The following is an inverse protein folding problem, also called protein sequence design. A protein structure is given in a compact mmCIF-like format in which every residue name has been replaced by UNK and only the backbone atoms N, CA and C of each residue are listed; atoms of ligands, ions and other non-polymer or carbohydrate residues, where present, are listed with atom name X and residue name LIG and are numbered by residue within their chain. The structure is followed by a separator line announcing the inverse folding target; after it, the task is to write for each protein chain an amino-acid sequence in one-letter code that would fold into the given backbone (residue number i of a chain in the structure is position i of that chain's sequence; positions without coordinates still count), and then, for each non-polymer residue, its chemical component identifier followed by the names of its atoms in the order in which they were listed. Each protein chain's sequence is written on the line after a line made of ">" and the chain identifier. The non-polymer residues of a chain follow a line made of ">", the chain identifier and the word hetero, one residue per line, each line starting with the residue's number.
data_IF_657180242874
#
_entry.id   IF_657180242874
#
_cell.length_a   1.000
_cell.length_b   1.000
_cell.length_c   1.000
_cell.angle_alpha   90.00
_cell.angle_beta   90.00
_cell.angle_gamma   90.00
#
_symmetry.space_group_name_H-M   'P 1'
#
loop_
_entity.id
_entity.type
_entity.pdbx_description
1 polymer ?
2 non-polymer ?
3 non-polymer ?
4 water ?
#
# COMPACT_ATOMS: atom_id res chain seq x y z
N UNK A 1 5.84 18.93 -1.25
CA UNK A 1 6.39 20.01 -0.42
C UNK A 1 5.37 20.67 0.50
N UNK A 2 4.44 19.90 1.03
CA UNK A 2 3.41 20.45 1.91
C UNK A 2 3.70 20.00 3.33
N UNK A 3 3.56 20.92 4.28
CA UNK A 3 3.80 20.60 5.68
C UNK A 3 2.70 19.68 6.20
N UNK A 4 3.09 18.61 6.87
CA UNK A 4 2.17 17.67 7.48
C UNK A 4 1.91 17.97 8.95
N UNK A 5 2.28 19.16 9.42
CA UNK A 5 2.11 19.58 10.80
C UNK A 5 1.21 20.79 10.83
N UNK A 6 0.14 20.72 11.64
CA UNK A 6 -0.80 21.82 11.78
C UNK A 6 -1.16 21.99 13.24
N UNK A 7 -1.42 23.23 13.63
CA UNK A 7 -1.90 23.58 14.96
C UNK A 7 -3.26 24.22 14.81
N UNK A 8 -4.29 23.63 15.42
CA UNK A 8 -5.62 24.21 15.31
C UNK A 8 -5.72 25.46 16.17
N UNK A 9 -6.84 26.17 16.01
CA UNK A 9 -7.10 27.38 16.79
C UNK A 9 -7.00 27.13 18.28
N UNK A 10 -7.40 25.95 18.75
CA UNK A 10 -7.36 25.65 20.17
C UNK A 10 -5.96 25.33 20.67
N UNK A 11 -5.02 25.10 19.77
CA UNK A 11 -3.66 24.77 20.14
C UNK A 11 -3.28 23.31 20.10
N UNK A 12 -4.17 22.44 19.60
CA UNK A 12 -3.82 21.04 19.43
C UNK A 12 -2.92 20.88 18.21
N UNK A 13 -1.79 20.20 18.41
CA UNK A 13 -0.86 19.93 17.32
C UNK A 13 -1.19 18.60 16.66
N UNK A 14 -1.23 18.60 15.33
CA UNK A 14 -1.45 17.38 14.55
C UNK A 14 -0.24 17.13 13.66
N UNK A 15 0.21 15.88 13.63
CA UNK A 15 1.40 15.50 12.88
C UNK A 15 1.06 14.30 12.02
N UNK A 16 1.06 14.50 10.70
CA UNK A 16 0.72 13.45 9.75
C UNK A 16 1.92 12.96 8.96
N UNK A 17 3.14 13.35 9.35
CA UNK A 17 4.32 12.90 8.63
C UNK A 17 4.47 11.37 8.69
N UNK A 18 3.96 10.74 9.74
CA UNK A 18 3.98 9.28 9.82
C UNK A 18 3.14 8.60 8.76
N UNK A 19 2.23 9.35 8.13
CA UNK A 19 1.43 8.84 7.03
C UNK A 19 2.00 9.20 5.67
N UNK A 20 3.11 9.94 5.63
CA UNK A 20 3.72 10.34 4.37
C UNK A 20 4.30 9.14 3.64
N UNK A 21 4.26 9.19 2.32
CA UNK A 21 4.63 8.06 1.48
C UNK A 21 6.02 8.29 0.92
N UNK A 22 7.00 7.55 1.43
CA UNK A 22 8.38 7.66 0.98
C UNK A 22 8.62 6.79 -0.26
N UNK A 23 8.13 5.55 -0.24
CA UNK A 23 8.47 4.56 -1.27
C UNK A 23 7.24 4.01 -1.98
N UNK A 24 6.18 3.70 -1.26
CA UNK A 24 4.96 3.16 -1.82
C UNK A 24 3.80 4.00 -1.29
N UNK A 25 2.70 4.07 -2.03
CA UNK A 25 1.55 4.85 -1.57
C UNK A 25 0.65 4.02 -0.67
N UNK A 26 -0.35 4.70 -0.10
CA UNK A 26 -1.42 4.03 0.62
C UNK A 26 -2.42 3.44 -0.36
N UNK A 27 -3.04 2.34 0.06
CA UNK A 27 -4.07 1.67 -0.71
C UNK A 27 -5.34 1.79 0.11
N UNK A 28 -6.41 2.25 -0.52
CA UNK A 28 -7.65 2.55 0.18
C UNK A 28 -8.51 1.30 0.29
N UNK A 29 -9.03 1.08 1.49
CA UNK A 29 -9.97 -0.02 1.70
C UNK A 29 -11.30 0.38 1.08
N UNK A 30 -11.83 -0.47 0.22
CA UNK A 30 -13.03 -0.14 -0.54
C UNK A 30 -13.93 -1.37 -0.59
N UNK A 31 -14.99 -1.37 0.22
CA UNK A 31 -15.94 -2.47 0.21
C UNK A 31 -17.25 -2.08 -0.47
N UNK A 32 -17.22 -1.06 -1.32
CA UNK A 32 -18.36 -0.70 -2.14
C UNK A 32 -18.62 -1.79 -3.18
N UNK A 33 -19.76 -1.67 -3.86
CA UNK A 33 -20.01 -2.55 -4.99
C UNK A 33 -19.29 -2.03 -6.23
N UNK A 34 -19.20 -0.70 -6.38
CA UNK A 34 -18.45 -0.08 -7.46
C UNK A 34 -16.95 -0.26 -7.30
N UNK A 35 -16.49 -0.85 -6.21
CA UNK A 35 -15.08 -1.05 -5.94
C UNK A 35 -14.52 -2.36 -6.45
N UNK A 36 -15.33 -3.13 -7.18
CA UNK A 36 -14.90 -4.43 -7.69
C UNK A 36 -13.66 -4.31 -8.56
N UNK A 37 -13.67 -3.35 -9.50
CA UNK A 37 -12.57 -3.18 -10.44
C UNK A 37 -11.79 -1.88 -10.25
N UNK A 38 -11.94 -1.21 -9.10
CA UNK A 38 -11.28 0.07 -8.89
C UNK A 38 -10.40 0.03 -7.65
N UNK A 39 -9.21 0.61 -7.78
CA UNK A 39 -8.27 0.82 -6.67
C UNK A 39 -8.00 2.31 -6.51
N UNK A 40 -8.12 2.82 -5.29
CA UNK A 40 -7.73 4.18 -4.97
C UNK A 40 -6.34 4.19 -4.35
N UNK A 41 -5.45 5.01 -4.89
CA UNK A 41 -4.14 5.23 -4.31
C UNK A 41 -4.08 6.63 -3.70
N UNK A 42 -3.48 6.73 -2.51
CA UNK A 42 -3.51 7.98 -1.77
C UNK A 42 -2.15 8.26 -1.15
N UNK A 43 -1.87 9.54 -0.95
CA UNK A 43 -0.68 10.00 -0.26
C UNK A 43 -1.07 11.21 0.59
N UNK A 44 -0.31 11.41 1.67
CA UNK A 44 -0.59 12.48 2.62
C UNK A 44 0.53 13.50 2.52
N UNK A 45 0.18 14.76 2.20
CA UNK A 45 1.12 15.86 2.09
C UNK A 45 2.06 15.69 0.91
N UNK A 46 2.61 14.51 0.74
CA UNK A 46 3.51 14.28 -0.37
C UNK A 46 2.75 13.80 -1.60
N UNK A 47 3.25 14.08 -2.80
CA UNK A 47 2.62 13.55 -4.00
C UNK A 47 2.86 12.06 -4.12
N UNK A 48 1.97 11.41 -4.87
CA UNK A 48 2.10 9.97 -5.09
C UNK A 48 3.39 9.66 -5.83
N UNK A 49 4.01 8.51 -5.54
CA UNK A 49 5.08 8.00 -6.41
C UNK A 49 4.51 7.63 -7.77
N UNK A 50 5.42 7.40 -8.73
CA UNK A 50 5.01 7.08 -10.09
C UNK A 50 3.96 5.98 -10.14
N UNK A 51 2.77 6.34 -10.62
CA UNK A 51 1.70 5.40 -10.89
C UNK A 51 1.29 5.58 -12.35
N UNK A 52 1.36 4.55 -13.17
CA UNK A 52 1.14 4.74 -14.61
C UNK A 52 -0.24 5.31 -14.90
N UNK A 53 -0.25 6.48 -15.54
CA UNK A 53 -1.45 7.14 -15.98
C UNK A 53 -1.81 8.40 -15.23
N UNK A 54 -1.27 8.60 -14.02
CA UNK A 54 -1.51 9.85 -13.31
C UNK A 54 -0.19 10.53 -12.93
N UNK A 55 0.73 10.66 -13.87
CA UNK A 55 2.00 11.33 -13.65
C UNK A 55 1.94 12.73 -14.25
N UNK A 56 2.58 13.69 -13.58
CA UNK A 56 2.74 15.03 -14.12
C UNK A 56 2.20 16.16 -13.28
N UNK A 57 1.38 15.89 -12.26
CA UNK A 57 0.60 16.94 -11.62
C UNK A 57 0.76 17.00 -10.11
N UNK A 58 1.75 16.33 -9.54
CA UNK A 58 1.85 16.15 -8.09
C UNK A 58 0.54 15.58 -7.55
N UNK A 59 0.17 14.43 -8.09
CA UNK A 59 -1.13 13.83 -7.81
C UNK A 59 -1.11 13.25 -6.40
N UNK A 60 -2.12 13.57 -5.60
CA UNK A 60 -2.23 13.02 -4.28
C UNK A 60 -3.24 11.89 -4.18
N UNK A 61 -4.00 11.68 -5.25
CA UNK A 61 -5.07 10.69 -5.24
C UNK A 61 -5.28 10.18 -6.66
N UNK A 62 -5.11 8.88 -6.87
CA UNK A 62 -5.19 8.27 -8.19
C UNK A 62 -6.16 7.11 -8.17
N UNK A 63 -7.18 7.14 -9.02
CA UNK A 63 -8.06 6.00 -9.23
C UNK A 63 -7.54 5.18 -10.41
N UNK A 64 -7.29 3.90 -10.18
CA UNK A 64 -6.81 2.98 -11.20
C UNK A 64 -7.86 1.90 -11.38
N UNK A 65 -8.39 1.79 -12.61
CA UNK A 65 -9.44 0.81 -12.88
C UNK A 65 -9.40 0.41 -14.35
N UNK A 66 -9.24 -0.89 -14.60
CA UNK A 66 -9.27 -1.47 -15.94
C UNK A 66 -8.35 -0.74 -16.92
N UNK A 67 -7.08 -0.66 -16.54
CA UNK A 67 -6.07 -0.04 -17.37
C UNK A 67 -6.01 1.48 -17.32
N UNK A 68 -7.14 2.15 -17.17
CA UNK A 68 -7.16 3.59 -17.17
C UNK A 68 -6.87 4.14 -15.78
N UNK A 69 -6.33 5.35 -15.73
CA UNK A 69 -6.00 6.04 -14.49
C UNK A 69 -6.58 7.43 -14.49
N UNK A 70 -7.12 7.85 -13.35
CA UNK A 70 -7.68 9.20 -13.20
C UNK A 70 -6.98 9.91 -12.05
N UNK A 71 -6.63 11.16 -12.30
CA UNK A 71 -6.11 12.05 -11.27
C UNK A 71 -7.27 12.65 -10.50
N UNK A 72 -7.36 12.35 -9.21
CA UNK A 72 -8.48 12.81 -8.39
C UNK A 72 -8.10 13.98 -7.48
N UNK A 73 -7.06 14.73 -7.80
CA UNK A 73 -6.66 15.88 -7.01
C UNK A 73 -5.18 15.91 -6.71
N UNK A 74 -4.66 17.14 -6.62
CA UNK A 74 -3.23 17.36 -6.38
C UNK A 74 -3.04 17.81 -4.94
N UNK A 75 -1.81 17.66 -4.45
CA UNK A 75 -1.46 18.09 -3.10
C UNK A 75 -1.09 19.57 -3.13
N UNK A 76 -1.88 20.39 -2.45
CA UNK A 76 -1.62 21.83 -2.39
C UNK A 76 -1.77 22.32 -0.96
N UNK A 77 -2.97 22.17 -0.39
CA UNK A 77 -3.22 22.60 0.98
C UNK A 77 -2.69 21.56 1.97
N UNK A 78 -2.31 22.04 3.14
CA UNK A 78 -1.96 21.18 4.27
C UNK A 78 -3.23 20.63 4.92
N UNK A 79 -3.09 19.60 5.75
CA UNK A 79 -4.27 19.09 6.49
C UNK A 79 -4.95 20.21 7.27
N UNK A 80 -6.27 20.29 7.15
CA UNK A 80 -7.04 21.36 7.76
C UNK A 80 -7.71 20.85 9.03
N UNK A 82 -7.39 21.47 10.17
CA UNK A 82 -8.13 21.22 11.39
C UNK A 82 -9.43 22.02 11.41
N UNK A 83 -9.32 23.34 11.27
CA UNK A 83 -10.47 24.25 11.23
C UNK A 83 -11.48 24.01 12.35
N UNK A 84 -13.35 22.82 15.38
CA UNK A 84 -13.99 21.85 16.26
C UNK A 84 -13.00 20.75 16.66
N UNK A 85 -11.96 20.54 15.86
CA UNK A 85 -10.92 19.58 16.17
C UNK A 85 -10.78 18.42 15.21
N UNK A 86 -11.61 18.30 14.17
CA UNK A 86 -11.53 17.16 13.27
C UNK A 86 -10.64 17.50 12.07
N UNK A 87 -9.84 16.53 11.65
CA UNK A 87 -8.86 16.75 10.60
C UNK A 87 -9.42 16.41 9.22
N UNK A 88 -9.07 17.23 8.24
CA UNK A 88 -9.42 16.98 6.85
C UNK A 88 -8.28 17.43 5.97
N UNK A 89 -8.08 16.71 4.87
CA UNK A 89 -7.16 17.12 3.81
C UNK A 89 -7.91 17.04 2.50
N UNK A 90 -7.63 17.99 1.60
CA UNK A 90 -8.42 18.19 0.40
C UNK A 90 -7.48 18.29 -0.80
N UNK A 91 -7.64 17.35 -1.73
CA UNK A 91 -6.98 17.41 -3.04
C UNK A 91 -8.02 17.73 -4.09
N UNK A 92 -7.78 18.76 -4.87
CA UNK A 92 -8.72 19.21 -5.88
C UNK A 92 -7.99 19.37 -7.20
N UNK A 93 -8.75 19.78 -8.23
CA UNK A 93 -8.20 20.08 -9.55
C UNK A 93 -7.51 18.86 -10.16
N UNK A 94 -8.20 17.73 -10.13
CA UNK A 94 -7.78 16.53 -10.81
C UNK A 94 -8.24 16.53 -12.25
N UNK A 95 -8.40 15.33 -12.80
CA UNK A 95 -8.86 15.20 -14.17
C UNK A 95 -10.28 15.73 -14.31
N UNK A 96 -10.64 16.02 -15.56
CA UNK A 96 -11.92 16.65 -15.85
C UNK A 96 -13.06 15.74 -15.47
N UNK A 97 -14.05 16.31 -14.78
CA UNK A 97 -15.23 15.61 -14.29
C UNK A 97 -16.44 16.47 -14.60
N UNK A 98 -17.09 16.20 -15.74
CA UNK A 98 -18.18 17.07 -16.18
C UNK A 98 -17.67 18.47 -16.45
N UNK A 99 -18.33 19.47 -15.87
CA UNK A 99 -17.86 20.84 -15.98
C UNK A 99 -16.80 21.17 -14.93
N UNK A 100 -16.60 20.31 -13.94
CA UNK A 100 -15.63 20.52 -12.88
C UNK A 100 -14.45 19.56 -13.05
N UNK A 101 -13.63 19.48 -12.01
CA UNK A 101 -12.51 18.54 -11.95
C UNK A 101 -12.66 17.68 -10.70
N UNK A 102 -12.15 16.46 -10.78
CA UNK A 102 -12.24 15.53 -9.65
C UNK A 102 -11.53 16.12 -8.45
N UNK A 103 -11.99 15.72 -7.27
CA UNK A 103 -11.40 16.12 -6.01
C UNK A 103 -11.47 14.94 -5.04
N UNK A 104 -10.59 14.96 -4.05
CA UNK A 104 -10.52 13.91 -3.05
C UNK A 104 -10.50 14.55 -1.67
N UNK A 105 -11.36 14.07 -0.78
CA UNK A 105 -11.37 14.50 0.61
C UNK A 105 -11.10 13.30 1.50
N UNK A 106 -10.10 13.42 2.37
CA UNK A 106 -9.85 12.45 3.42
C UNK A 106 -10.24 13.08 4.74
N UNK A 107 -11.22 12.48 5.42
CA UNK A 107 -11.61 12.91 6.76
C UNK A 107 -10.92 11.99 7.77
N UNK A 108 -10.16 12.58 8.69
CA UNK A 108 -9.44 11.84 9.70
C UNK A 108 -10.24 11.80 11.00
N UNK A 109 -10.07 10.71 11.73
CA UNK A 109 -10.73 10.56 13.02
C UNK A 109 -9.72 9.97 13.99
N UNK A 110 -9.52 10.65 15.12
CA UNK A 110 -8.70 10.09 16.19
C UNK A 110 -9.26 8.75 16.62
N UNK A 111 -8.45 7.70 16.43
CA UNK A 111 -8.78 6.36 16.88
C UNK A 111 -7.50 5.71 17.37
N UNK A 112 -7.60 4.89 18.42
CA UNK A 112 -6.42 4.31 19.03
C UNK A 112 -5.99 3.03 18.32
N UNK A 113 -5.77 3.17 17.01
CA UNK A 113 -5.36 2.08 16.13
C UNK A 113 -4.53 2.66 15.00
N UNK A 114 -3.78 1.80 14.32
CA UNK A 114 -3.08 2.18 13.09
C UNK A 114 -3.97 1.81 11.91
N UNK A 115 -4.74 2.78 11.44
CA UNK A 115 -5.73 2.54 10.42
C UNK A 115 -5.24 2.87 9.01
N UNK A 116 -6.01 2.38 8.04
CA UNK A 116 -5.83 2.67 6.64
C UNK A 116 -7.02 3.47 6.12
N UNK A 117 -6.82 4.32 5.12
CA UNK A 117 -7.97 5.08 4.60
C UNK A 117 -8.94 4.17 3.88
N UNK A 118 -10.22 4.46 4.06
CA UNK A 118 -11.28 3.67 3.44
C UNK A 118 -12.16 4.58 2.59
N UNK A 119 -12.56 4.07 1.43
CA UNK A 119 -13.51 4.79 0.59
C UNK A 119 -14.84 4.89 1.32
N UNK A 120 -15.34 6.10 1.45
CA UNK A 120 -16.63 6.35 2.08
C UNK A 120 -17.72 6.74 1.11
N UNK A 121 -17.44 7.63 0.17
CA UNK A 121 -18.51 8.33 -0.52
C UNK A 121 -17.99 8.97 -1.79
N UNK A 122 -18.83 8.97 -2.82
CA UNK A 122 -18.60 9.75 -4.02
C UNK A 122 -19.69 10.81 -4.07
N UNK A 123 -19.30 12.07 -3.84
CA UNK A 123 -20.22 13.21 -3.83
C UNK A 123 -20.05 13.98 -5.13
N UNK A 124 -20.68 13.46 -6.18
CA UNK A 124 -20.56 14.05 -7.51
C UNK A 124 -19.19 13.83 -8.11
N UNK A 125 -18.35 14.86 -8.02
CA UNK A 125 -16.99 14.80 -8.53
C UNK A 125 -15.99 14.61 -7.39
N UNK A 126 -16.44 14.57 -6.15
CA UNK A 126 -15.60 14.50 -4.98
C UNK A 126 -15.62 13.08 -4.40
N UNK A 127 -14.43 12.50 -4.24
CA UNK A 127 -14.28 11.19 -3.60
C UNK A 127 -13.92 11.41 -2.13
N UNK A 128 -14.75 10.87 -1.24
CA UNK A 128 -14.62 11.11 0.19
C UNK A 128 -14.07 9.86 0.85
N UNK A 129 -13.04 10.04 1.68
CA UNK A 129 -12.39 8.95 2.38
C UNK A 129 -12.42 9.18 3.87
N UNK A 130 -12.55 8.09 4.63
CA UNK A 130 -12.53 8.13 6.09
C UNK A 130 -11.27 7.40 6.54
N UNK A 131 -10.49 8.06 7.39
CA UNK A 131 -9.23 7.51 7.90
C UNK A 131 -9.27 7.56 9.42
N UNK A 132 -9.58 6.42 10.05
CA UNK A 132 -9.55 6.29 11.49
C UNK A 132 -8.18 5.74 11.89
N UNK A 133 -7.35 6.57 12.51
CA UNK A 133 -6.00 6.15 12.83
C UNK A 133 -5.43 7.02 13.93
N UNK A 134 -4.40 6.48 14.60
CA UNK A 134 -3.80 7.13 15.77
C UNK A 134 -3.08 8.42 15.40
N UNK A 135 -2.69 8.58 14.14
CA UNK A 135 -1.99 9.80 13.76
C UNK A 135 -2.92 10.99 13.66
N UNK A 136 -4.23 10.76 13.60
CA UNK A 136 -5.23 11.82 13.56
C UNK A 136 -5.52 12.41 14.94
N UNK A 137 -4.74 12.06 15.94
CA UNK A 137 -4.88 12.49 17.32
C UNK A 137 -3.90 13.60 17.65
N UNK A 138 -4.26 14.48 18.58
CA UNK A 138 -3.35 15.58 18.95
C UNK A 138 -2.00 15.09 19.45
N UNK A 139 -0.95 15.71 18.95
CA UNK A 139 0.42 15.41 19.36
C UNK A 139 0.74 16.17 20.64
N UNK A 140 1.72 15.65 21.39
CA UNK A 140 2.20 16.33 22.59
C UNK A 140 2.68 17.75 22.27
N UNK B 1 12.25 -8.71 10.97
CA UNK B 1 12.65 -9.76 11.91
C UNK B 1 13.79 -10.60 11.34
N UNK B 2 13.87 -10.68 10.01
CA UNK B 2 14.90 -11.45 9.31
C UNK B 2 15.85 -10.48 8.62
N UNK B 3 17.09 -10.92 8.46
CA UNK B 3 18.09 -10.10 7.78
C UNK B 3 17.67 -9.89 6.32
N UNK B 4 17.86 -8.67 5.84
CA UNK B 4 17.39 -8.30 4.52
C UNK B 4 18.53 -8.06 3.53
N UNK B 5 19.78 -8.32 3.92
CA UNK B 5 20.93 -8.21 3.03
C UNK B 5 21.48 -9.60 2.78
N UNK B 6 21.67 -9.94 1.51
CA UNK B 6 22.19 -11.23 1.11
C UNK B 6 23.28 -11.03 0.06
N UNK B 7 24.27 -11.91 0.09
CA UNK B 7 25.35 -11.94 -0.89
C UNK B 7 25.29 -13.27 -1.61
N UNK B 8 25.17 -13.23 -2.93
CA UNK B 8 25.14 -14.48 -3.69
C UNK B 8 26.54 -15.10 -3.71
N UNK B 9 26.58 -16.31 -4.25
CA UNK B 9 27.85 -17.03 -4.39
C UNK B 9 28.88 -16.21 -5.15
N UNK B 10 28.43 -15.43 -6.14
CA UNK B 10 29.34 -14.62 -6.94
C UNK B 10 29.80 -13.34 -6.25
N UNK B 11 29.18 -12.96 -5.13
CA UNK B 11 29.56 -11.77 -4.42
C UNK B 11 28.70 -10.55 -4.65
N UNK B 12 27.58 -10.69 -5.37
CA UNK B 12 26.66 -9.58 -5.52
C UNK B 12 25.87 -9.38 -4.23
N UNK B 13 25.86 -8.14 -3.75
CA UNK B 13 25.11 -7.78 -2.55
C UNK B 13 23.72 -7.34 -2.94
N UNK B 14 22.71 -7.86 -2.26
CA UNK B 14 21.33 -7.44 -2.45
C UNK B 14 20.80 -6.90 -1.13
N UNK B 15 20.10 -5.77 -1.20
CA UNK B 15 19.57 -5.09 -0.02
C UNK B 15 18.10 -4.77 -0.26
N UNK B 16 17.22 -5.42 0.50
CA UNK B 16 15.79 -5.26 0.33
C UNK B 16 15.15 -4.46 1.45
N UNK B 17 15.97 -3.80 2.30
CA UNK B 17 15.41 -3.02 3.39
C UNK B 17 14.52 -1.89 2.88
N UNK B 18 14.78 -1.40 1.66
CA UNK B 18 13.92 -0.37 1.09
C UNK B 18 12.50 -0.83 0.82
N UNK B 19 12.27 -2.14 0.76
CA UNK B 19 10.95 -2.70 0.59
C UNK B 19 10.29 -3.07 1.92
N UNK B 20 10.99 -2.91 3.04
CA UNK B 20 10.43 -3.22 4.33
C UNK B 20 9.34 -2.21 4.69
N UNK B 21 8.35 -2.69 5.46
CA UNK B 21 7.16 -1.92 5.77
C UNK B 21 7.25 -1.40 7.20
N UNK B 22 7.42 -0.09 7.35
CA UNK B 22 7.45 0.49 8.70
C UNK B 22 6.03 0.76 9.21
N UNK B 23 5.16 1.31 8.38
CA UNK B 23 3.83 1.72 8.80
C UNK B 23 2.71 1.08 8.00
N UNK B 24 2.86 0.98 6.69
CA UNK B 24 1.85 0.41 5.82
C UNK B 24 2.45 -0.68 4.98
N UNK B 25 1.66 -1.66 4.54
CA UNK B 25 2.19 -2.74 3.72
C UNK B 25 2.13 -2.42 2.22
N UNK B 26 2.75 -3.29 1.43
CA UNK B 26 2.57 -3.28 -0.01
C UNK B 26 1.27 -3.98 -0.36
N UNK B 27 0.62 -3.52 -1.43
CA UNK B 27 -0.63 -4.11 -1.87
C UNK B 27 -0.51 -4.61 -3.30
N UNK B 28 -0.83 -5.88 -3.52
CA UNK B 28 -1.03 -6.42 -4.85
C UNK B 28 -2.53 -6.56 -5.08
N UNK B 29 -3.06 -5.81 -6.04
CA UNK B 29 -4.46 -5.92 -6.41
C UNK B 29 -4.61 -6.95 -7.53
N UNK B 30 -5.59 -7.84 -7.40
CA UNK B 30 -5.81 -8.89 -8.40
C UNK B 30 -7.30 -8.94 -8.74
N UNK B 31 -7.64 -8.34 -9.88
CA UNK B 31 -8.99 -8.38 -10.44
C UNK B 31 -9.03 -9.16 -11.75
N UNK B 32 -8.12 -10.13 -11.92
CA UNK B 32 -8.06 -10.88 -13.16
C UNK B 32 -9.33 -11.68 -13.40
N UNK B 33 -9.79 -12.43 -12.40
CA UNK B 33 -11.06 -13.15 -12.53
C UNK B 33 -12.20 -12.19 -12.19
N UNK B 34 -13.12 -12.00 -13.13
CA UNK B 34 -14.28 -11.18 -12.88
C UNK B 34 -15.19 -11.85 -11.86
N UNK B 35 -15.85 -11.02 -11.05
CA UNK B 35 -16.69 -11.51 -9.99
C UNK B 35 -15.94 -11.86 -8.72
N UNK B 36 -14.65 -11.59 -8.66
CA UNK B 36 -13.85 -11.90 -7.48
C UNK B 36 -12.65 -10.97 -7.44
N UNK B 37 -12.58 -10.12 -6.43
CA UNK B 37 -11.49 -9.19 -6.27
C UNK B 37 -10.67 -9.60 -5.07
N UNK B 38 -9.37 -9.74 -5.27
CA UNK B 38 -8.47 -10.18 -4.22
C UNK B 38 -7.42 -9.11 -3.97
N UNK B 39 -7.18 -8.83 -2.69
CA UNK B 39 -6.12 -7.93 -2.29
C UNK B 39 -5.10 -8.77 -1.52
N UNK B 40 -3.86 -8.73 -1.96
CA UNK B 40 -2.76 -9.36 -1.27
C UNK B 40 -1.97 -8.30 -0.54
N UNK B 41 -1.71 -8.51 0.74
CA UNK B 41 -0.86 -7.63 1.51
C UNK B 41 0.47 -8.33 1.73
N UNK B 42 1.56 -7.58 1.57
CA UNK B 42 2.88 -8.19 1.57
C UNK B 42 3.83 -7.35 2.38
N UNK B 43 4.84 -8.02 2.94
CA UNK B 43 5.91 -7.37 3.66
C UNK B 43 7.19 -8.10 3.32
N UNK B 44 8.31 -7.38 3.37
CA UNK B 44 9.62 -7.93 3.06
C UNK B 44 10.46 -7.91 4.33
N UNK B 45 10.92 -9.10 4.74
CA UNK B 45 11.79 -9.29 5.91
C UNK B 45 11.12 -9.04 7.25
N UNK B 46 10.43 -7.93 7.42
CA UNK B 46 9.69 -7.74 8.66
C UNK B 46 8.23 -8.17 8.48
N UNK B 47 7.53 -8.52 9.56
CA UNK B 47 6.12 -8.92 9.42
C UNK B 47 5.19 -7.76 9.09
N UNK B 48 4.03 -8.14 8.54
CA UNK B 48 2.98 -7.19 8.20
C UNK B 48 2.46 -6.48 9.45
N UNK B 49 2.05 -5.22 9.31
CA UNK B 49 1.27 -4.58 10.37
C UNK B 49 -0.10 -5.20 10.49
N UNK B 50 -0.76 -4.93 11.63
CA UNK B 50 -2.07 -5.48 11.93
C UNK B 50 -3.06 -5.27 10.79
N UNK B 51 -3.54 -6.37 10.23
CA UNK B 51 -4.61 -6.39 9.26
C UNK B 51 -5.71 -7.29 9.83
N UNK B 52 -6.93 -6.79 10.01
CA UNK B 52 -7.97 -7.60 10.68
C UNK B 52 -8.19 -8.91 9.95
N UNK B 53 -7.94 -10.03 10.65
CA UNK B 53 -8.17 -11.36 10.14
C UNK B 53 -6.92 -12.20 9.94
N UNK B 54 -5.73 -11.59 9.91
CA UNK B 54 -4.44 -12.29 9.80
C UNK B 54 -3.60 -11.99 11.03
N UNK B 55 -3.80 -12.79 12.07
CA UNK B 55 -3.06 -12.65 13.31
C UNK B 55 -1.87 -13.61 13.32
N UNK B 56 -0.78 -13.15 13.93
CA UNK B 56 0.46 -13.92 14.04
C UNK B 56 1.64 -13.13 13.50
N UNK B 58 2.65 -13.79 12.95
CA UNK B 58 3.77 -13.10 12.31
C UNK B 58 3.66 -13.18 10.79
N UNK B 59 2.51 -12.74 10.30
CA UNK B 59 2.14 -12.94 8.90
C UNK B 59 2.94 -12.02 7.99
N UNK B 60 3.52 -12.61 6.94
CA UNK B 60 4.23 -11.86 5.92
C UNK B 60 3.40 -11.67 4.68
N UNK B 61 2.24 -12.35 4.62
CA UNK B 61 1.40 -12.36 3.42
C UNK B 61 -0.05 -12.59 3.83
N UNK B 62 -0.90 -11.61 3.52
CA UNK B 62 -2.30 -11.61 3.91
C UNK B 62 -3.16 -11.45 2.66
N UNK B 63 -4.02 -12.43 2.42
CA UNK B 63 -5.04 -12.31 1.39
C UNK B 63 -6.35 -11.86 2.02
N UNK B 64 -6.89 -10.74 1.53
CA UNK B 64 -8.18 -10.23 1.96
C UNK B 64 -9.09 -10.24 0.75
N UNK B 65 -10.20 -10.98 0.85
CA UNK B 65 -11.09 -11.16 -0.28
C UNK B 65 -12.49 -11.38 0.26
N UNK B 66 -13.45 -10.61 -0.26
CA UNK B 66 -14.84 -10.66 0.19
C UNK B 66 -14.85 -10.38 1.68
N UNK B 67 -15.33 -11.28 2.53
CA UNK B 67 -15.33 -11.03 3.95
C UNK B 67 -14.16 -11.64 4.69
N UNK B 68 -13.67 -12.77 4.20
CA UNK B 68 -12.64 -13.52 4.91
C UNK B 68 -11.25 -12.98 4.62
N UNK B 69 -10.33 -13.30 5.54
CA UNK B 69 -8.92 -12.96 5.47
C UNK B 69 -8.12 -14.25 5.64
N UNK B 70 -7.05 -14.40 4.86
CA UNK B 70 -6.21 -15.59 4.89
C UNK B 70 -4.75 -15.23 5.15
N UNK B 71 -4.13 -15.99 6.05
CA UNK B 71 -2.69 -15.88 6.26
C UNK B 71 -1.99 -16.76 5.22
N UNK B 72 -1.21 -16.15 4.33
CA UNK B 72 -0.58 -16.85 3.23
C UNK B 72 0.90 -17.16 3.47
N UNK B 73 1.34 -17.17 4.72
CA UNK B 73 2.73 -17.49 5.03
C UNK B 73 3.34 -16.52 6.02
N UNK B 74 4.27 -17.04 6.83
CA UNK B 74 4.88 -16.26 7.88
C UNK B 74 6.27 -15.83 7.43
N UNK B 75 6.79 -14.78 8.06
CA UNK B 75 8.11 -14.26 7.76
C UNK B 75 9.11 -15.09 8.56
N UNK B 76 9.93 -15.87 7.86
CA UNK B 76 10.93 -16.71 8.53
C UNK B 76 12.26 -16.65 7.81
N UNK B 77 12.27 -17.08 6.55
CA UNK B 77 13.47 -17.13 5.75
C UNK B 77 13.82 -15.75 5.19
N UNK B 78 15.12 -15.49 5.04
CA UNK B 78 15.63 -14.29 4.39
C UNK B 78 15.57 -14.45 2.87
N UNK B 79 15.66 -13.34 2.12
CA UNK B 79 15.69 -13.44 0.66
C UNK B 79 16.81 -14.35 0.17
N UNK B 80 16.48 -15.23 -0.78
CA UNK B 80 17.44 -16.20 -1.28
C UNK B 80 18.01 -15.71 -2.62
N UNK B 81 19.31 -15.46 -2.66
CA UNK B 81 20.02 -15.23 -3.90
C UNK B 81 20.33 -16.57 -4.54
N UNK B 82 19.85 -16.79 -5.76
CA UNK B 82 20.06 -18.05 -6.45
C UNK B 82 21.34 -18.03 -7.26
N UNK B 83 21.81 -19.24 -7.60
CA UNK B 83 22.92 -19.37 -8.55
C UNK B 83 22.53 -18.90 -9.94
N UNK B 84 21.22 -18.79 -10.23
CA UNK B 84 20.79 -18.19 -11.48
C UNK B 84 20.93 -16.67 -11.45
N UNK B 85 20.89 -16.06 -10.26
CA UNK B 85 20.98 -14.62 -10.14
C UNK B 85 19.70 -13.97 -9.66
N UNK B 86 18.65 -14.76 -9.43
CA UNK B 86 17.31 -14.29 -9.16
C UNK B 86 17.09 -14.19 -7.65
N UNK B 87 16.37 -13.16 -7.23
CA UNK B 87 16.02 -13.02 -5.83
C UNK B 87 14.66 -13.64 -5.62
N UNK B 88 14.54 -14.36 -4.51
CA UNK B 88 13.27 -14.95 -4.13
C UNK B 88 13.13 -14.90 -2.63
N UNK B 89 11.90 -14.72 -2.17
CA UNK B 89 11.57 -14.83 -0.75
C UNK B 89 10.35 -15.72 -0.62
N UNK B 90 10.31 -16.52 0.43
CA UNK B 90 9.35 -17.60 0.62
C UNK B 90 8.76 -17.51 2.03
N UNK B 91 7.45 -17.34 2.10
CA UNK B 91 6.70 -17.44 3.34
C UNK B 91 5.88 -18.73 3.31
N UNK B 92 5.97 -19.54 4.36
CA UNK B 92 5.24 -20.80 4.43
C UNK B 92 4.50 -20.87 5.76
N UNK B 93 3.80 -21.98 5.97
CA UNK B 93 3.08 -22.25 7.21
C UNK B 93 2.00 -21.19 7.45
N UNK B 94 1.23 -20.91 6.41
CA UNK B 94 0.07 -20.03 6.52
C UNK B 94 -1.16 -20.78 6.97
N UNK B 95 -2.32 -20.23 6.62
CA UNK B 95 -3.58 -20.85 6.97
C UNK B 95 -3.73 -22.19 6.29
N UNK B 96 -4.65 -22.99 6.80
CA UNK B 96 -4.83 -24.35 6.31
C UNK B 96 -5.26 -24.36 4.85
N UNK B 97 -4.61 -25.22 4.07
CA UNK B 97 -4.87 -25.39 2.65
C UNK B 97 -4.95 -26.89 2.40
N UNK B 98 -6.15 -27.44 2.43
CA UNK B 98 -6.28 -28.88 2.35
C UNK B 98 -5.52 -29.53 3.50
N UNK B 99 -4.66 -30.50 3.16
CA UNK B 99 -3.77 -31.08 4.14
C UNK B 99 -2.50 -30.26 4.34
N UNK B 100 -2.27 -29.24 3.53
CA UNK B 100 -1.09 -28.41 3.64
C UNK B 100 -1.45 -27.04 4.21
N UNK B 101 -0.50 -26.11 4.14
CA UNK B 101 -0.72 -24.74 4.55
C UNK B 101 -0.33 -23.81 3.42
N UNK B 102 -0.98 -22.65 3.38
CA UNK B 102 -0.70 -21.69 2.32
C UNK B 102 0.75 -21.23 2.40
N UNK B 103 1.28 -20.86 1.25
CA UNK B 103 2.63 -20.32 1.15
C UNK B 103 2.64 -19.23 0.11
N UNK B 104 3.60 -18.33 0.24
CA UNK B 104 3.74 -17.18 -0.65
C UNK B 104 5.18 -17.10 -1.13
N UNK B 105 5.36 -16.96 -2.44
CA UNK B 105 6.67 -16.75 -3.04
C UNK B 105 6.65 -15.44 -3.81
N UNK B 106 7.63 -14.58 -3.53
CA UNK B 106 7.87 -13.37 -4.32
C UNK B 106 9.17 -13.56 -5.09
N UNK B 107 9.10 -13.51 -6.41
CA UNK B 107 10.28 -13.53 -7.25
C UNK B 107 10.61 -12.09 -7.65
N UNK B 108 11.84 -11.67 -7.35
CA UNK B 108 12.31 -10.32 -7.65
C UNK B 108 13.09 -10.31 -8.96
N UNK B 109 13.01 -9.19 -9.67
CA UNK B 109 13.75 -9.01 -10.92
C UNK B 109 14.32 -7.60 -10.97
N UNK B 110 15.62 -7.50 -11.22
CA UNK B 110 16.27 -6.21 -11.43
C UNK B 110 15.60 -5.45 -12.58
N UNK B 111 15.05 -4.28 -12.25
CA UNK B 111 14.49 -3.37 -13.23
C UNK B 111 14.77 -1.95 -12.76
N UNK B 112 15.03 -1.04 -13.70
CA UNK B 112 15.43 0.32 -13.36
C UNK B 112 14.19 1.20 -13.15
N UNK B 113 13.36 0.77 -12.20
CA UNK B 113 12.12 1.45 -11.85
C UNK B 113 11.84 1.19 -10.38
N UNK B 114 10.93 1.99 -9.80
CA UNK B 114 10.41 1.74 -8.46
C UNK B 114 9.13 0.94 -8.60
N UNK B 115 9.25 -0.38 -8.53
CA UNK B 115 8.13 -1.26 -8.79
C UNK B 115 7.38 -1.70 -7.56
N UNK B 116 6.19 -2.24 -7.80
CA UNK B 116 5.32 -2.85 -6.83
C UNK B 116 5.11 -4.32 -7.16
N UNK B 117 4.86 -5.16 -6.16
CA UNK B 117 4.61 -6.58 -6.44
C UNK B 117 3.28 -6.75 -7.17
N UNK B 118 3.25 -7.69 -8.10
CA UNK B 118 2.05 -8.02 -8.85
C UNK B 118 1.74 -9.50 -8.67
N UNK B 119 0.45 -9.81 -8.53
CA UNK B 119 0.05 -11.21 -8.50
C UNK B 119 0.34 -11.85 -9.84
N UNK B 120 1.09 -12.94 -9.82
CA UNK B 120 1.43 -13.65 -11.04
C UNK B 120 0.71 -14.99 -11.16
N UNK B 121 0.66 -15.78 -10.09
CA UNK B 121 0.32 -17.18 -10.25
C UNK B 121 -0.07 -17.79 -8.91
N UNK B 122 -1.05 -18.67 -8.93
CA UNK B 122 -1.40 -19.52 -7.79
C UNK B 122 -1.09 -20.96 -8.17
N UNK B 123 -0.05 -21.52 -7.56
CA UNK B 123 0.37 -22.90 -7.84
C UNK B 123 -0.11 -23.80 -6.71
N UNK B 124 -1.38 -24.15 -6.76
CA UNK B 124 -2.00 -24.96 -5.73
C UNK B 124 -2.21 -24.21 -4.44
N UNK B 125 -1.30 -24.41 -3.48
CA UNK B 125 -1.38 -23.75 -2.19
C UNK B 125 -0.40 -22.59 -2.11
N UNK B 126 0.42 -22.39 -3.14
CA UNK B 126 1.46 -21.38 -3.18
C UNK B 126 1.01 -20.19 -4.03
N UNK B 127 1.06 -19.00 -3.45
CA UNK B 127 0.77 -17.78 -4.17
C UNK B 127 2.09 -17.18 -4.64
N UNK B 128 2.20 -16.97 -5.96
CA UNK B 128 3.43 -16.53 -6.60
C UNK B 128 3.27 -15.09 -7.04
N UNK B 129 4.25 -14.26 -6.69
CA UNK B 129 4.23 -12.84 -7.00
C UNK B 129 5.50 -12.48 -7.77
N UNK B 130 5.35 -11.52 -8.70
CA UNK B 130 6.46 -11.00 -9.47
C UNK B 130 6.69 -9.55 -9.05
N UNK B 131 7.93 -9.24 -8.66
CA UNK B 131 8.29 -7.90 -8.21
C UNK B 131 9.49 -7.42 -9.02
N UNK B 132 9.23 -6.61 -10.05
CA UNK B 132 10.26 -5.97 -10.84
C UNK B 132 10.51 -4.59 -10.25
N UNK B 133 11.68 -4.38 -9.65
CA UNK B 133 11.97 -3.12 -8.96
C UNK B 133 13.47 -2.95 -8.83
N UNK B 134 13.88 -1.70 -8.61
CA UNK B 134 15.30 -1.34 -8.56
C UNK B 134 16.00 -1.93 -7.34
N UNK B 135 15.26 -2.29 -6.30
CA UNK B 135 15.88 -2.86 -5.12
C UNK B 135 16.34 -4.29 -5.34
N UNK B 136 15.84 -4.95 -6.39
CA UNK B 136 16.25 -6.31 -6.75
C UNK B 136 17.58 -6.35 -7.50
N UNK B 137 18.29 -5.23 -7.57
CA UNK B 137 19.57 -5.11 -8.28
C UNK B 137 20.74 -5.11 -7.29
N UNK B 138 21.89 -5.63 -7.70
CA UNK B 138 23.07 -5.64 -6.82
C UNK B 138 23.47 -4.25 -6.37
N UNK B 139 23.72 -4.11 -5.07
CA UNK B 139 24.19 -2.86 -4.49
C UNK B 139 25.71 -2.80 -4.61
N UNK B 140 26.25 -1.59 -4.50
CA UNK B 140 27.70 -1.39 -4.51
C UNK B 140 28.39 -2.19 -3.41
X LIG C 1 6.90 4.13 2.51
X LIG D 1 2.70 7.29 -18.19
X LIG E 1 5.79 2.81 5.36
X LIG F 1 -8.42 -8.98 15.01
#
# INVERSE_FOLDING_TARGET
>A
SVDCQVTDLAGNEYDLTGLSTVRKPWTAVDTSVDGRKRTFYLSVCNPLPYIPGCQGSAVGSCLVSEGNSWNLGVVQMSPQAAANGSLSIMYVNGDKCGNQRFSTRITFECAQISGSPAFQLQDGCEYVFIWRTVEACPVV
>B
SVDCQVTDLAGNEYDLTGLSTVRKPWTAVDTSVDGRKRTFYLSVCNPLPYIPGCQGSAVGSCLVSEGNSWNLGVVQMSPQAAANGSLSIMYVNGDKCGNQRFSTRITFECAQISGSPAFQLQDGCEYVFIWRTVEACPVV
>C hetero
1 CL CL
>D hetero
1 NA NA
>E hetero
1 CL CL
>F hetero
1 NA NA
#
